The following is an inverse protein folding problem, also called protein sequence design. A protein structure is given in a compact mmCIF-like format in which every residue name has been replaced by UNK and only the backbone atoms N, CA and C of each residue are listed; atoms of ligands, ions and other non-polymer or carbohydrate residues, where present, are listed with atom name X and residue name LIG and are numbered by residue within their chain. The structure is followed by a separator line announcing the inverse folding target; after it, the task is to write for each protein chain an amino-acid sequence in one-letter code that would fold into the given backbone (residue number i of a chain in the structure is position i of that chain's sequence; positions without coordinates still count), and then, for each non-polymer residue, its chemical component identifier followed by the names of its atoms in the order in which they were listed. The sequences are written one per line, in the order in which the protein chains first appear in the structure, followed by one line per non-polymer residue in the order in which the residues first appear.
data_IF_279526512284
#
_entry.id   IF_279526512284
#
_cell.length_a   1.000
_cell.length_b   1.000
_cell.length_c   1.000
_cell.angle_alpha   90.00
_cell.angle_beta   90.00
_cell.angle_gamma   90.00
#
_symmetry.space_group_name_H-M   'P 1'
#
loop_
_entity.id
_entity.type
_entity.pdbx_description
1 polymer ?
#
# COMPACT_ATOMS: atom_id res chain seq x y z
N UNK A 1 20.81 -10.22 -20.85
CA UNK A 1 19.98 -9.42 -21.11
C UNK A 1 20.80 -7.85 -20.11
N UNK A 2 19.77 -6.92 -21.09
CA UNK A 2 20.24 -5.62 -20.87
C UNK A 2 19.10 -5.07 -20.63
N UNK A 3 18.72 -3.57 -19.90
CA UNK A 3 17.68 -3.07 -19.23
C UNK A 3 16.66 -2.42 -20.66
N UNK A 4 17.43 -2.59 -21.77
CA UNK A 4 16.97 -1.52 -22.35
C UNK A 4 16.15 -2.95 -23.90
N UNK A 5 16.54 -4.33 -23.22
CA UNK A 5 15.70 -5.22 -23.90
C UNK A 5 14.06 -5.29 -22.95
N UNK A 6 14.13 -4.74 -22.15
CA UNK A 6 13.05 -5.11 -20.56
C UNK A 6 12.38 -4.12 -20.85
N UNK A 7 12.25 -2.93 -21.47
CA UNK A 7 11.93 -1.30 -21.43
C UNK A 7 12.59 -1.10 -23.16
N UNK A 8 11.88 -1.71 -23.95
CA UNK A 8 12.54 -1.33 -25.52
C UNK A 8 12.53 0.26 -26.11
N UNK A 9 10.98 0.83 -25.49
CA UNK A 9 10.82 2.53 -25.69
C UNK A 9 11.63 3.73 -24.82
N UNK A 10 12.53 4.44 -24.46
CA UNK A 10 13.13 5.08 -23.88
C UNK A 10 12.11 5.65 -22.74
N UNK A 11 11.08 6.26 -23.74
CA UNK A 11 9.93 7.45 -23.24
C UNK A 11 9.46 6.68 -21.97
N UNK A 12 9.19 5.56 -22.28
CA UNK A 12 8.19 4.66 -21.62
C UNK A 12 9.03 4.48 -19.85
N UNK A 13 10.60 4.43 -20.47
CA UNK A 13 11.31 4.72 -19.51
C UNK A 13 11.27 5.47 -18.21
N UNK A 14 11.71 6.98 -19.15
CA UNK A 14 11.58 7.97 -18.56
C UNK A 14 9.78 8.44 -17.78
N UNK A 15 9.33 7.35 -18.19
CA UNK A 15 7.74 8.15 -17.26
C UNK A 15 8.22 7.60 -15.83
N UNK A 16 8.45 6.54 -16.27
CA UNK A 16 8.33 5.54 -14.63
C UNK A 16 8.99 6.15 -13.57
N UNK A 17 8.68 6.76 -12.33
CA UNK A 17 9.01 7.17 -10.95
C UNK A 17 10.42 6.45 -11.07
N UNK A 18 11.20 6.63 -9.66
CA UNK A 18 12.24 5.99 -9.49
C UNK A 18 11.92 4.48 -8.92
N UNK A 19 10.60 4.65 -8.17
CA UNK A 19 10.54 3.40 -7.20
C UNK A 19 9.87 2.46 -8.32
N UNK A 20 9.00 2.57 -9.10
CA UNK A 20 8.68 1.59 -10.67
C UNK A 20 9.48 1.04 -11.27
N UNK A 21 10.82 2.07 -11.68
CA UNK A 21 11.84 2.04 -12.31
C UNK A 21 12.64 0.75 -11.32
N UNK A 22 13.11 1.30 -9.97
CA UNK A 22 13.50 0.32 -9.15
C UNK A 22 12.95 -0.64 -9.30
N UNK A 23 12.14 -1.33 -9.22
CA UNK A 23 11.46 -2.40 -9.35
C UNK A 23 11.76 -3.38 -10.36
N UNK A 24 11.84 -2.83 -11.76
CA UNK A 24 12.33 -3.21 -12.84
C UNK A 24 13.94 -3.66 -12.73
N UNK A 25 15.27 -2.77 -11.94
CA UNK A 25 15.86 -2.78 -11.63
C UNK A 25 16.43 -4.09 -11.40
N UNK A 26 15.52 -3.69 -9.95
CA UNK A 26 15.84 -5.07 -9.25
C UNK A 26 15.69 -6.54 -9.33
N UNK A 27 14.67 -6.60 -10.54
CA UNK A 27 14.47 -8.06 -11.24
C UNK A 27 15.16 -8.15 -12.06
N UNK A 28 16.16 -7.13 -13.13
CA UNK A 28 17.20 -7.07 -13.63
C UNK A 28 18.53 -7.61 -12.99
N UNK A 29 18.09 -7.10 -12.49
CA UNK A 29 20.22 -7.15 -11.38
C UNK A 29 20.07 -8.55 -10.87
N UNK A 30 18.96 -9.20 -10.98
CA UNK A 30 18.83 -10.82 -10.16
C UNK A 30 19.32 -11.64 -11.18
N UNK A 31 19.06 -11.69 -12.37
CA UNK A 31 19.84 -11.74 -13.88
C UNK A 31 20.23 -11.63 -14.68
N UNK A 32 21.25 -10.64 -14.18
CA UNK A 32 22.03 -9.84 -14.93
C UNK A 32 23.89 -10.44 -14.60
N UNK A 33 24.85 -9.70 -15.54
CA UNK A 33 25.90 -9.92 -15.08
C UNK A 33 26.35 -9.80 -13.44
N UNK A 34 27.11 -10.24 -12.75
CA UNK A 34 27.30 -9.54 -11.45
C UNK A 34 28.33 -8.24 -11.74
N UNK A 35 29.34 -8.25 -12.69
CA UNK A 35 29.27 -6.69 -13.22
C UNK A 35 28.44 -5.38 -13.09
N UNK A 36 27.27 -5.77 -13.43
CA UNK A 36 26.19 -4.80 -13.64
C UNK A 36 25.83 -4.37 -11.84
N UNK A 37 26.30 -5.25 -10.92
CA UNK A 37 26.07 -5.18 -9.41
C UNK A 37 27.46 -3.90 -9.16
N UNK A 38 27.76 -2.93 -10.15
CA UNK A 38 28.40 -1.81 -9.98
C UNK A 38 28.05 -0.76 -10.75
N UNK A 39 28.08 -0.09 -9.47
CA UNK A 39 27.15 1.37 -9.91
C UNK A 39 27.44 2.16 -11.28
N UNK A 40 29.05 2.71 -11.20
CA UNK A 40 29.29 3.05 -12.60
C UNK A 40 29.19 2.01 -13.58
N UNK A 41 29.14 0.75 -13.90
CA UNK A 41 29.24 0.06 -14.53
C UNK A 41 27.19 -0.13 -15.14
N UNK A 42 26.40 -0.17 -14.03
CA UNK A 42 25.19 0.04 -14.53
C UNK A 42 24.56 1.00 -15.04
N UNK A 43 25.36 2.17 -14.90
CA UNK A 43 25.27 3.37 -15.97
C UNK A 43 25.77 3.49 -16.88
N UNK A 44 26.64 2.24 -17.29
CA UNK A 44 27.40 2.59 -18.91
C UNK A 44 26.55 2.71 -20.13
N UNK A 45 26.56 2.80 -20.92
CA UNK A 45 25.46 2.71 -22.14
C UNK A 45 25.47 1.61 -23.09
N UNK A 46 26.25 0.68 -22.74
CA UNK A 46 26.05 -0.86 -23.09
C UNK A 46 24.26 -1.31 -22.37
N UNK A 47 24.20 -0.49 -21.48
CA UNK A 47 22.89 -1.13 -20.92
C UNK A 47 21.81 -0.48 -21.82
N UNK A 48 21.86 0.52 -22.48
CA UNK A 48 20.79 0.78 -22.87
C UNK A 48 20.72 1.60 -24.47
N UNK A 49 22.15 1.01 -24.54
CA UNK A 49 22.33 0.87 -25.87
C UNK A 49 22.02 1.07 -27.17
N UNK A 50 20.56 0.49 -27.41
CA UNK A 50 19.60 0.67 -27.88
C UNK A 50 18.56 1.52 -28.08
N UNK A 51 18.64 2.84 -27.07
CA UNK A 51 18.65 4.06 -27.18
C UNK A 51 18.99 4.64 -27.83
N UNK A 52 17.71 5.74 -28.42
CA UNK A 52 18.83 7.10 -29.25
C UNK A 52 19.79 7.58 -28.43
N UNK A 53 21.28 8.24 -28.89
CA UNK A 53 22.30 8.42 -28.50
C UNK A 53 21.94 9.62 -27.84
N UNK A 54 20.99 10.89 -28.20
CA UNK A 54 20.39 11.94 -27.51
C UNK A 54 19.96 11.49 -26.15
N UNK A 55 19.15 10.71 -26.13
CA UNK A 55 18.46 10.26 -25.21
C UNK A 55 19.67 9.60 -23.59
N UNK A 56 20.73 8.87 -24.72
CA UNK A 56 21.15 8.25 -23.00
C UNK A 56 21.63 8.95 -21.52
N UNK A 57 22.15 10.56 -21.99
CA UNK A 57 22.35 11.32 -20.39
C UNK A 57 20.91 11.12 -19.93
N UNK A 58 19.88 11.38 -20.09
CA UNK A 58 18.60 11.37 -19.36
C UNK A 58 18.15 9.71 -18.81
N UNK A 59 18.09 8.96 -19.72
CA UNK A 59 18.12 7.49 -19.79
C UNK A 59 18.68 7.41 -18.39
N UNK A 60 20.30 7.64 -18.49
CA UNK A 60 21.54 7.24 -17.29
C UNK A 60 20.95 7.61 -16.18
N UNK A 61 20.42 8.97 -16.31
CA UNK A 61 20.11 9.76 -14.76
C UNK A 61 19.06 9.32 -14.19
N UNK A 62 17.97 8.41 -14.71
CA UNK A 62 16.81 7.95 -14.45
C UNK A 62 17.04 6.51 -13.83
N UNK A 63 17.82 5.58 -14.29
CA UNK A 63 18.64 4.51 -13.49
C UNK A 63 19.24 4.55 -12.80
N UNK A 64 20.06 6.04 -12.25
CA UNK A 64 20.85 5.95 -11.11
C UNK A 64 19.50 6.48 -10.21
N UNK A 65 19.05 7.36 -10.57
CA UNK A 65 17.45 7.55 -9.44
C UNK A 65 17.00 6.06 -8.70
N UNK A 66 16.80 5.51 -9.81
CA UNK A 66 16.32 4.31 -9.56
C UNK A 66 17.21 3.01 -8.56
N UNK A 67 18.28 3.17 -8.64
CA UNK A 67 19.49 2.99 -7.91
C UNK A 67 19.87 3.33 -6.82
N UNK A 68 19.93 4.73 -6.69
CA UNK A 68 19.76 5.18 -5.52
C UNK A 68 18.55 5.14 -4.11
N UNK A 69 17.16 4.80 -4.90
CA UNK A 69 16.15 4.24 -4.65
C UNK A 69 16.19 3.08 -3.68
N UNK A 70 16.86 2.32 -4.86
CA UNK A 70 16.72 0.44 -3.92
C UNK A 70 18.09 0.68 -3.12
N UNK A 71 19.05 1.62 -3.01
CA UNK A 71 19.89 1.35 -1.67
C UNK A 71 19.38 2.22 -0.46
N UNK A 72 18.28 3.09 -0.79
CA UNK A 72 17.52 4.29 0.55
C UNK A 72 16.57 2.74 0.97
N UNK A 73 16.26 1.73 0.02
CA UNK A 73 15.03 0.52 0.49
C UNK A 73 15.70 -0.40 1.11
N UNK A 74 17.09 -0.51 1.09
CA UNK A 74 18.09 -1.61 1.72
C UNK A 74 17.60 -3.18 0.97
N UNK A 75 17.34 -2.90 -0.58
CA UNK A 75 17.31 -3.69 -1.11
C UNK A 75 18.80 -4.30 -2.06
N UNK A 76 19.55 -3.16 -2.04
CA UNK A 76 21.07 -3.25 -2.17
C UNK A 76 21.96 -2.40 -1.07
N UNK A 77 23.14 -3.49 -0.77
CA UNK A 77 23.97 -2.80 0.09
C UNK A 77 25.48 -2.85 -0.84
N UNK A 78 26.24 -2.04 0.01
CA UNK A 78 27.71 -2.21 -0.09
C UNK A 78 28.54 -3.36 0.00
N UNK A 79 29.11 -3.51 -0.87
CA UNK A 79 29.93 -4.84 -0.57
C UNK A 79 30.96 -4.46 0.49
N UNK A 80 31.09 -5.53 1.84
CA UNK A 80 31.80 -5.55 3.18
C UNK A 80 33.50 -5.22 2.44
N UNK A 81 34.03 -5.36 1.90
CA UNK A 81 35.46 -5.05 1.21
C UNK A 81 35.18 -4.14 -0.04
N UNK A 82 34.16 -3.13 -0.06
CA UNK A 82 33.48 -2.25 -1.23
C UNK A 82 32.95 -1.52 -1.23
N UNK A 83 33.23 -0.41 -0.22
CA UNK A 83 31.71 0.48 -0.23
C UNK A 83 31.23 1.15 -1.26
N UNK A 84 32.09 2.01 -1.80
CA UNK A 84 32.09 2.84 -2.64
C UNK A 84 31.07 2.58 -3.86
N UNK A 85 31.70 1.33 -4.62
CA UNK A 85 31.41 1.08 -6.07
C UNK A 85 30.24 -0.30 -6.10
N UNK A 86 30.89 -1.26 -5.62
CA UNK A 86 30.13 -2.72 -5.94
C UNK A 86 28.84 -2.85 -4.37
N UNK A 87 28.18 -3.52 -4.91
CA UNK A 87 26.61 -3.60 -4.51
C UNK A 87 26.33 -5.59 -4.01
N UNK A 88 25.56 -5.80 -3.72
CA UNK A 88 25.23 -7.27 -3.36
C UNK A 88 23.67 -6.76 -2.91
N UNK A 89 22.74 -7.79 -3.92
CA UNK A 89 21.24 -8.07 -3.29
C UNK A 89 21.56 -8.30 -2.51
N UNK A 90 20.48 -7.60 -1.39
CA UNK A 90 19.82 -8.03 0.33
C UNK A 90 19.41 -9.25 0.23
N UNK A 91 19.15 -10.16 1.78
CA UNK A 91 18.09 -11.09 1.56
C UNK A 91 16.75 -10.26 1.30
N UNK A 92 16.52 -9.03 1.36
CA UNK A 92 15.36 -8.33 1.05
C UNK A 92 15.16 -8.13 -0.30
N UNK A 93 16.14 -7.43 -1.00
CA UNK A 93 15.98 -7.35 -2.04
C UNK A 93 15.54 -8.79 -3.31
N UNK A 94 16.12 -9.77 -2.79
CA UNK A 94 15.92 -11.37 -3.61
C UNK A 94 14.54 -12.00 -3.13
N UNK A 95 14.30 -11.60 -1.95
CA UNK A 95 12.83 -11.53 -1.59
C UNK A 95 11.93 -10.92 -2.47
N UNK A 96 11.90 -9.57 -2.68
CA UNK A 96 11.36 -8.47 -3.49
C UNK A 96 11.59 -8.50 -5.12
N UNK A 97 12.46 -9.21 -5.66
CA UNK A 97 12.14 -8.94 -6.72
C UNK A 97 11.76 -10.52 -7.57
N UNK A 98 11.25 -11.35 -6.48
CA UNK A 98 10.38 -12.90 -7.20
C UNK A 98 9.29 -11.80 -7.83
N UNK A 99 8.48 -12.17 -9.16
CA UNK A 99 7.99 -11.92 -9.74
C UNK A 99 6.30 -10.76 -8.83
N UNK A 100 5.79 -11.62 -7.59
CA UNK A 100 4.68 -11.28 -7.47
C UNK A 100 5.06 -10.42 -5.84
N UNK A 101 6.20 -9.80 -5.82
CA UNK A 101 6.16 -9.04 -4.79
C UNK A 101 6.56 -7.90 -4.65
N UNK A 102 7.28 -7.18 -6.31
CA UNK A 102 7.15 -5.94 -6.58
C UNK A 102 6.33 -4.85 -6.37
N UNK A 103 4.58 -5.50 -7.21
CA UNK A 103 3.88 -4.88 -6.81
C UNK A 103 3.27 -4.78 -5.47
N UNK A 104 3.58 -5.46 -4.84
CA UNK A 104 3.15 -6.17 -3.58
C UNK A 104 4.07 -5.10 -2.96
N UNK A 105 5.21 -5.19 -3.13
CA UNK A 105 6.44 -3.37 -2.26
C UNK A 105 5.72 -2.37 -2.43
N UNK A 106 5.29 -1.97 -3.88
CA UNK A 106 4.54 -0.54 -4.22
C UNK A 106 3.49 -0.72 -3.03
N UNK A 107 2.72 -1.05 -3.12
CA UNK A 107 1.78 -1.31 -2.11
C UNK A 107 1.66 -1.25 -0.55
N UNK A 108 3.50 -2.09 -0.84
CA UNK A 108 3.08 -2.35 0.95
C UNK A 108 3.74 -0.49 1.93
N UNK A 109 4.68 0.34 0.80
CA UNK A 109 4.62 1.63 0.71
C UNK A 109 3.44 2.54 1.37
N UNK A 110 2.12 2.26 0.19
CA UNK A 110 0.56 2.66 0.19
C UNK A 110 -0.02 2.53 1.48
N UNK A 111 0.57 1.56 1.87
CA UNK A 111 -0.61 1.10 3.19
C UNK A 111 0.07 0.48 4.51
N UNK A 112 0.59 1.46 5.14
CA UNK A 112 2.04 0.89 6.19
C UNK A 112 1.34 0.06 7.47
N UNK A 113 1.60 -0.97 7.24
CA UNK A 113 1.17 -2.32 8.07
C UNK A 113 0.99 -1.56 9.56
N UNK A 114 1.71 -0.42 10.11
CA UNK A 114 2.41 -0.03 11.60
C UNK A 114 1.16 0.93 11.86
N UNK A 115 0.37 1.89 10.74
CA UNK A 115 -0.33 2.85 10.90
C UNK A 115 -1.71 2.41 10.88
N UNK A 116 -1.68 1.29 10.62
CA UNK A 116 -3.45 0.25 11.19
C UNK A 116 -3.77 -0.05 12.34
N UNK A 117 -5.08 -0.33 12.45
CA UNK A 117 -5.40 -0.63 14.00
C UNK A 117 -5.49 -2.29 13.36
N UNK A 118 -4.71 -2.91 14.72
CA UNK A 118 -4.34 -4.37 14.53
C UNK A 118 -5.03 -5.66 14.23
N UNK A 119 -6.48 -5.43 14.41
CA UNK A 119 -7.23 -6.13 13.96
C UNK A 119 -7.71 -6.22 12.38
N UNK A 120 -7.61 -4.77 11.49
CA UNK A 120 -7.56 -4.50 10.23
C UNK A 120 -6.13 -5.41 9.90
N UNK A 121 -4.73 -4.88 10.49
CA UNK A 121 -3.54 -4.95 9.55
C UNK A 121 -3.61 -6.84 9.88
N UNK A 122 -4.27 -7.38 10.45
CA UNK A 122 -4.39 -9.02 10.58
C UNK A 122 -4.92 -9.32 9.62
N UNK A 123 -6.24 -9.33 9.26
CA UNK A 123 -7.27 -9.52 8.44
C UNK A 123 -6.91 -9.28 7.23
N UNK A 124 -6.49 -8.09 6.82
CA UNK A 124 -6.58 -7.28 5.32
C UNK A 124 -5.15 -7.55 4.54
N UNK A 125 -4.20 -7.41 5.33
CA UNK A 125 -2.58 -6.89 5.01
C UNK A 125 -2.10 -7.89 4.09
N UNK A 126 -2.40 -8.90 4.20
CA UNK A 126 -2.13 -10.20 2.93
C UNK A 126 -2.51 -9.98 1.55
N UNK A 127 -4.13 -9.44 2.09
CA UNK A 127 -4.95 -9.18 0.90
C UNK A 127 -5.07 -8.26 -0.27
N UNK A 128 -4.21 -7.11 0.61
CA UNK A 128 -4.42 -5.81 0.12
C UNK A 128 -2.56 -6.01 -0.62
N UNK A 129 -1.61 -6.40 -0.24
CA UNK A 129 -0.58 -7.34 -0.60
C UNK A 129 -0.76 -7.71 -2.21
N UNK A 130 -1.46 -8.71 -2.39
CA UNK A 130 -2.05 -9.70 -3.11
C UNK A 130 -2.33 -8.73 -4.54
N UNK A 131 -3.27 -7.53 -4.15
CA UNK A 131 -3.90 -6.92 -5.27
C UNK A 131 -5.09 -6.88 -4.93
N UNK A 132 -5.76 -7.93 -4.40
CA UNK A 132 -7.16 -8.17 -4.04
C UNK A 132 -7.88 -7.21 -3.09
N UNK A 133 -7.82 -5.90 -3.86
CA UNK A 133 -8.51 -4.70 -3.25
C UNK A 133 -9.62 -4.38 -2.92
N UNK A 134 -10.82 -4.86 -3.53
CA UNK A 134 -12.12 -4.99 -3.17
C UNK A 134 -12.24 -5.93 -1.98
N UNK A 135 -11.64 -6.94 -2.49
CA UNK A 135 -11.71 -7.49 -0.92
C UNK A 135 -11.21 -7.65 0.52
N UNK A 136 -10.10 -6.53 0.30
CA UNK A 136 -9.23 -5.93 1.28
C UNK A 136 -10.16 -5.05 1.64
N UNK A 137 -10.70 -4.05 0.99
CA UNK A 137 -11.87 -3.07 1.86
C UNK A 137 -12.83 -3.35 2.12
N UNK A 138 -13.43 -5.00 1.22
CA UNK A 138 -14.95 -4.93 2.61
C UNK A 138 -14.18 -5.91 3.33
N UNK A 139 -13.29 -6.23 3.23
CA UNK A 139 -13.14 -7.50 4.56
C UNK A 139 -12.96 -6.23 5.96
N UNK A 140 -12.30 -4.91 5.57
CA UNK A 140 -11.93 -3.67 6.62
C UNK A 140 -13.14 -3.22 7.12
N UNK A 141 -14.29 -2.84 6.61
CA UNK A 141 -15.08 -2.85 6.68
C UNK A 141 -16.28 -3.46 7.54
N UNK A 142 -16.19 -4.75 6.99
CA UNK A 142 -17.10 -6.22 7.81
C UNK A 142 -16.09 -6.25 9.46
N UNK A 143 -15.24 -5.73 9.04
CA UNK A 143 -14.53 -5.76 10.91
C UNK A 143 -14.93 -4.40 11.30
N UNK A 144 -15.33 -3.78 10.84
CA UNK A 144 -15.54 -2.14 11.55
C UNK A 144 -17.23 -2.58 11.92
N UNK A 145 -18.04 -3.56 11.08
CA UNK A 145 -19.42 -3.60 11.40
C UNK A 145 -19.35 -4.33 12.46
N UNK A 146 -18.61 -5.50 12.43
CA UNK A 146 -18.87 -6.78 13.74
C UNK A 146 -18.22 -6.25 15.23
N UNK A 147 -16.92 -5.25 15.23
CA UNK A 147 -16.62 -4.76 16.25
C UNK A 147 -17.65 -3.59 17.06
N UNK A 148 -18.26 -2.69 15.92
CA UNK A 148 -19.55 -1.97 16.33
C UNK A 148 -20.22 -2.99 17.23
N UNK A 149 -20.76 -3.23 16.61
CA UNK A 149 -21.78 -4.80 16.52
C UNK A 149 -21.87 -5.29 18.36
N UNK A 150 -20.26 -6.00 18.53
CA UNK A 150 -19.81 -6.46 19.81
C UNK A 150 -19.92 -5.10 20.84
N UNK A 151 -19.07 -4.48 20.45
CA UNK A 151 -18.86 -3.24 21.78
C UNK A 151 -20.18 -2.04 22.18
N UNK A 152 -21.01 -2.12 21.56
CA UNK A 152 -22.41 -1.94 21.46
C UNK A 152 -23.84 -3.00 21.93
N UNK A 153 -23.01 -3.88 22.06
CA UNK A 153 -24.35 -5.09 22.77
C UNK A 153 -25.41 -5.40 22.24
N UNK A 154 -25.25 -5.03 20.84
CA UNK A 154 -26.45 -4.98 19.46
C UNK A 154 -26.82 -6.29 19.22
N UNK A 155 -27.66 -6.85 18.57
CA UNK A 155 -28.34 -8.36 18.16
C UNK A 155 -27.55 -8.91 16.56
N UNK A 156 -27.45 -10.04 16.44
CA UNK A 156 -27.15 -9.96 15.17
C UNK A 156 -27.72 -9.60 14.10
N UNK A 157 -28.79 -9.58 14.10
CA UNK A 157 -29.55 -9.30 12.76
C UNK A 157 -29.65 -7.85 12.49
N UNK A 158 -28.90 -6.92 13.92
CA UNK A 158 -28.42 -5.10 13.61
C UNK A 158 -27.26 -5.57 12.19
N UNK A 159 -27.47 -4.78 11.57
CA UNK A 159 -26.69 -4.31 10.23
C UNK A 159 -26.27 -3.28 9.58
N UNK A 160 -25.62 -2.94 8.99
CA UNK A 160 -25.04 -1.95 7.80
C UNK A 160 -25.54 -0.55 8.61
N UNK A 161 -25.68 0.04 7.63
CA UNK A 161 -25.90 1.97 8.15
C UNK A 161 -27.07 1.99 9.90
N UNK A 162 -28.48 1.31 9.72
CA UNK A 162 -28.58 1.06 11.34
C UNK A 162 -28.25 0.51 11.92
N UNK A 163 -27.35 -0.49 12.30
CA UNK A 163 -26.08 -0.61 13.39
C UNK A 163 -25.62 0.26 13.80
N UNK A 164 -24.67 1.04 12.78
CA UNK A 164 -24.48 2.36 13.25
C UNK A 164 -24.80 3.53 13.76
N UNK A 165 -25.93 3.55 13.23
CA UNK A 165 -26.87 5.06 13.68
C UNK A 165 -27.35 4.51 15.32
N UNK A 166 -27.87 2.71 15.44
CA UNK A 166 -28.02 2.59 16.91
C UNK A 166 -26.77 2.98 18.07
N UNK A 167 -25.38 2.36 17.27
CA UNK A 167 -24.78 2.61 18.07
C UNK A 167 -24.30 3.36 18.81
N UNK A 168 -24.11 4.44 17.75
CA UNK A 168 -24.10 6.12 17.79
C UNK A 168 -25.20 7.58 17.79
N UNK A 169 -26.50 6.64 18.32
CA UNK A 169 -26.92 7.38 18.39
C UNK A 169 -27.10 8.65 19.77
N UNK A 170 -27.15 9.84 19.41
CA UNK A 170 -27.19 10.46 20.19
C UNK A 170 -27.43 10.52 21.36
N UNK A 171 -26.88 11.27 22.61
CA UNK A 171 -27.43 10.88 23.88
C UNK A 171 -27.69 9.40 24.36
N UNK A 172 -28.06 8.58 23.87
CA UNK A 172 -28.84 7.25 23.50
C UNK A 172 -27.97 5.98 23.34
N UNK A 173 -26.87 6.31 22.25
CA UNK A 173 -26.13 5.22 21.69
C UNK A 173 -25.01 4.65 22.53
N UNK A 174 -25.27 3.40 22.66
CA UNK A 174 -24.00 2.24 23.55
C UNK A 174 -22.34 3.48 23.55
N UNK A 175 -22.15 3.56 22.25
CA UNK A 175 -20.70 4.40 21.88
C UNK A 175 -21.04 5.72 21.53
N UNK A 176 -21.80 6.27 21.94
CA UNK A 176 -21.74 7.54 21.66
C UNK A 176 -21.41 8.20 23.36
N UNK A 177 -20.80 9.41 23.10
CA UNK A 177 -19.61 10.52 23.82
C UNK A 177 -20.61 11.32 23.97
N UNK A 178 -21.25 11.44 25.72
CA UNK A 178 -22.64 11.99 26.01
C UNK A 178 -22.27 13.54 26.23
N UNK A 179 -20.74 13.49 26.48
CA UNK A 179 -20.09 14.71 27.31
C UNK A 179 -19.63 15.85 25.89
N UNK A 180 -19.28 15.50 24.52
CA UNK A 180 -19.67 16.34 23.60
C UNK A 180 -20.70 17.15 23.10
N UNK A 181 -20.72 18.05 22.20
CA UNK A 181 -21.87 19.10 22.16
C UNK A 181 -22.67 17.55 20.92
N UNK A 182 -24.38 17.89 20.94
CA UNK A 182 -25.08 16.94 20.27
C UNK A 182 -24.87 16.83 18.72
N UNK A 183 -24.43 18.19 18.16
CA UNK A 183 -23.61 17.99 16.85
C UNK A 183 -22.56 17.49 16.39
N UNK A 184 -21.71 17.10 17.27
CA UNK A 184 -20.52 16.09 17.12
C UNK A 184 -21.42 14.44 17.01
N UNK A 185 -21.98 14.53 18.53
CA UNK A 185 -22.42 13.10 18.69
C UNK A 185 -23.08 13.00 17.14
N UNK A 186 -24.33 13.86 16.23
CA UNK A 186 -24.23 13.49 15.49
C UNK A 186 -23.85 13.45 13.96
N UNK A 187 -23.07 14.20 14.11
CA UNK A 187 -21.73 14.01 13.19
C UNK A 187 -21.18 12.25 13.00
N UNK A 188 -20.28 12.53 14.19
CA UNK A 188 -20.06 10.89 14.28
C UNK A 188 -20.87 9.74 13.74
N UNK A 189 -22.09 9.94 14.33
CA UNK A 189 -22.89 8.76 13.92
C UNK A 189 -22.88 8.74 12.28
N UNK A 190 -23.08 9.80 11.98
CA UNK A 190 -23.14 10.25 10.17
C UNK A 190 -22.07 10.11 9.26
N UNK A 191 -20.55 9.92 9.85
CA UNK A 191 -19.38 9.50 9.37
C UNK A 191 -19.62 7.76 9.38
N UNK A 192 -19.98 6.94 10.47
CA UNK A 192 -19.69 5.85 10.76
C UNK A 192 -20.80 5.08 9.65
N UNK A 193 -22.12 5.87 9.77
CA UNK A 193 -23.34 4.90 9.00
C UNK A 193 -23.05 5.25 7.36
N UNK A 194 -22.29 6.20 7.28
CA UNK A 194 -22.03 7.06 5.56
C UNK A 194 -20.30 6.01 5.12
N UNK A 195 -20.18 5.86 5.62
CA UNK A 195 -18.93 4.72 5.56
C UNK A 195 -19.31 3.44 5.63
N UNK A 196 -19.75 2.88 6.82
CA UNK A 196 -20.52 1.41 6.23
C UNK A 196 -21.18 1.50 4.68
N UNK A 197 -22.43 2.30 4.89
CA UNK A 197 -23.15 2.38 3.33
C UNK A 197 -22.39 2.55 2.31
N UNK A 198 -21.13 3.51 2.08
CA UNK A 198 -20.41 3.78 0.62
C UNK A 198 -19.49 2.53 0.39
N UNK A 199 -18.94 2.21 1.81
CA UNK A 199 -17.64 1.01 1.37
C UNK A 199 -17.84 -0.29 1.71
N UNK A 200 -19.02 -1.02 2.33
CA UNK A 200 -19.54 -2.10 2.32
C UNK A 200 -20.41 -2.82 1.19
N UNK A 201 -21.46 -1.60 0.97
CA UNK A 201 -22.79 -2.39 0.29
C UNK A 201 -22.18 -2.11 -1.08
N UNK A 202 -21.36 -0.95 -1.90
CA UNK A 202 -21.63 -1.23 -3.28
C UNK A 202 -20.67 -2.33 -3.68
N UNK A 203 -20.02 -2.74 -3.13
CA UNK A 203 -18.73 -4.41 -3.34
C UNK A 203 -19.61 -5.46 -3.39
N UNK A 204 -20.94 -5.29 -2.64
CA UNK A 204 -21.91 -6.70 -3.16
C UNK A 204 -22.71 -6.43 -3.94
N UNK A 205 -23.20 -5.70 -5.11
CA UNK A 205 -23.80 -4.82 -5.90
C UNK A 205 -23.52 -4.68 -7.64
N UNK A 206 -22.02 -4.09 -7.44
CA UNK A 206 -21.58 -3.92 -8.73
C UNK A 206 -19.92 -4.24 -8.84
N UNK A 207 -19.23 -4.58 -10.03
CA UNK A 207 -17.60 -5.03 -10.10
C UNK A 207 -17.39 -3.26 -10.21
N UNK A 208 -16.78 -2.46 -9.41
CA UNK A 208 -15.92 -1.57 -9.05
C UNK A 208 -14.36 -1.82 -9.09
N UNK A 209 -13.69 -1.70 -10.25
CA UNK A 209 -12.28 -1.90 -9.98
C UNK A 209 -11.83 -0.79 -9.32
N UNK A 210 -11.39 -1.15 -7.80
CA UNK A 210 -10.79 0.16 -6.65
C UNK A 210 -9.04 -0.65 -6.77
N UNK A 211 -8.54 1.06 -7.15
CA UNK A 211 -7.01 0.83 -7.31
C UNK A 211 -5.86 0.89 -6.45
N UNK A 212 -4.88 0.56 -6.20
CA UNK A 212 -4.47 0.47 -4.72
C UNK A 212 -4.47 1.52 -3.86
N UNK A 213 -3.93 2.57 -4.24
CA UNK A 213 -4.14 3.83 -3.60
C UNK A 213 -5.70 4.31 -3.04
N UNK A 214 -6.74 4.21 -3.95
CA UNK A 214 -7.99 4.30 -3.42
C UNK A 214 -8.20 3.30 -2.38
N UNK A 215 -8.03 1.88 -2.48
CA UNK A 215 -8.04 0.32 -1.21
C UNK A 215 -7.46 0.84 -0.12
N UNK A 216 -6.12 1.47 -0.10
CA UNK A 216 -5.43 2.20 1.34
C UNK A 216 -5.94 3.71 1.83
N UNK A 217 -6.50 4.52 1.42
CA UNK A 217 -7.56 5.27 1.22
C UNK A 217 -8.61 5.01 2.82
N UNK A 218 -9.45 3.85 1.98
CA UNK A 218 -10.47 3.18 2.43
C UNK A 218 -10.00 2.42 3.46
N UNK A 219 -8.82 1.59 3.02
CA UNK A 219 -8.74 0.79 4.88
C UNK A 219 -8.41 1.72 5.91
N UNK A 220 -7.08 3.03 5.31
CA UNK A 220 -7.02 3.81 6.44
C UNK A 220 -7.74 4.23 7.19
N UNK A 221 -8.97 4.47 6.38
CA UNK A 221 -10.30 5.48 7.22
C UNK A 221 -11.32 3.75 8.12
N UNK A 222 -11.43 2.81 7.78
CA UNK A 222 -11.50 1.55 8.52
C UNK A 222 -11.11 1.52 9.54
N UNK A 223 -9.95 1.71 9.60
CA UNK A 223 -8.43 1.65 10.49
C UNK A 223 -8.85 2.72 11.47
N UNK A 224 -8.70 3.72 11.26
CA UNK A 224 -9.08 4.81 11.99
C UNK A 224 -10.37 4.97 12.91
N UNK A 225 -11.49 4.62 11.83
CA UNK A 225 -13.03 4.87 12.89
C UNK A 225 -13.00 3.49 13.57
N UNK A 226 -12.28 2.59 13.56
CA UNK A 226 -12.20 1.50 14.48
C UNK A 226 -11.10 2.01 16.15
N UNK A 227 -10.34 2.60 15.85
CA UNK A 227 -9.71 3.03 17.24
C UNK A 227 -11.10 4.00 17.75
N UNK A 228 -11.56 4.69 17.02
CA UNK A 228 -12.78 5.60 17.39
C UNK A 228 -13.38 4.55 18.53
N UNK A 229 -13.77 3.42 17.89
CA UNK A 229 -14.88 2.76 18.32
C UNK A 229 -13.95 2.16 20.11
N UNK A 230 -12.76 1.32 19.85
CA UNK A 230 -11.84 0.93 20.64
C UNK A 230 -12.11 2.24 22.38
N UNK A 231 -11.61 3.43 21.65
CA UNK A 231 -11.52 4.35 22.74
C UNK A 231 -12.67 4.79 23.44
N UNK A 232 -14.55 4.33 22.58
CA UNK A 232 -15.54 4.27 23.29
C UNK A 232 -15.59 2.91 24.04
N UNK A 233 -15.27 1.84 24.13
CA UNK A 233 -15.77 0.74 24.62
C UNK A 233 -14.66 0.71 25.68
N UNK A 234 -13.73 1.34 25.80
CA UNK A 234 -12.86 1.69 26.93
C UNK A 234 -13.35 2.00 28.18
N UNK A 235 -14.30 3.05 27.62
CA UNK A 235 -15.08 4.21 28.79
C UNK A 235 -15.98 3.38 29.43
#
# INVERSE_FOLDING_TARGET
MTIDRIISDVEALLALEPEELGGIVLRYLTTAEKSELNIHNFTLNHSIASYPPAKHETARRALMEAWIWLEREGFLAPQPDNVATWRYITRRGLRAAEAENFAAYQASNLLPKSQLHPVIAQKVWATFLRGDYDTAVFQSFKELEVHVRNAAGLEATDIGMELMRKAFRPELGPLTDTSLPKGEQESLMHLMAGAIGSYKNPSSHRSVTIEAEEAAEMIGLASHLLRIVDKRSAI
#
